data_IF_401722741499
#
_entry.id   IF_401722741499
#
_cell.length_a   1.000
_cell.length_b   1.000
_cell.length_c   1.000
_cell.angle_alpha   90.00
_cell.angle_beta   90.00
_cell.angle_gamma   90.00
#
_symmetry.space_group_name_H-M   'P 1'
#
loop_
_entity.id
_entity.type
_entity.pdbx_description
1 polymer ?
#
# COMPACT_ATOMS: atom_id res chain seq x y z
N UNK A 1 0.39 -15.75 -13.55
CA UNK A 1 -0.19 -14.12 -13.22
C UNK A 1 0.67 -13.09 -13.63
N UNK A 2 0.56 -11.72 -14.49
CA UNK A 2 1.20 -11.02 -14.20
C UNK A 2 1.28 -9.53 -13.25
N UNK A 3 1.09 -10.09 -12.00
CA UNK A 3 1.10 -8.96 -11.06
C UNK A 3 2.23 -8.50 -10.26
N UNK A 4 2.40 -7.18 -11.01
CA UNK A 4 4.06 -6.82 -10.96
C UNK A 4 3.48 -5.23 -9.70
N UNK A 5 3.02 -4.68 -9.75
CA UNK A 5 2.93 -3.34 -8.74
C UNK A 5 1.91 -3.59 -7.45
N UNK A 6 2.66 -3.95 -6.62
CA UNK A 6 1.31 -3.93 -5.33
C UNK A 6 1.39 -3.06 -4.50
N UNK A 7 -0.13 -2.49 -4.35
CA UNK A 7 -0.46 -1.07 -3.68
C UNK A 7 -0.92 -0.98 -2.51
N UNK A 8 0.27 -0.54 -0.83
CA UNK A 8 -0.20 -1.18 -0.15
C UNK A 8 -0.39 0.72 0.25
N UNK A 9 -1.76 0.76 0.54
CA UNK A 9 -1.98 2.30 1.36
C UNK A 9 -1.72 2.38 2.84
N UNK A 10 -1.33 3.45 3.29
CA UNK A 10 -1.20 3.15 4.99
C UNK A 10 -1.78 4.44 5.18
N UNK A 11 -3.05 4.61 5.65
CA UNK A 11 -3.85 6.09 6.37
C UNK A 11 -4.61 5.53 7.39
N UNK A 12 -4.72 6.34 8.28
CA UNK A 12 -6.30 6.14 9.58
C UNK A 12 -7.47 5.92 8.93
N UNK A 13 -8.37 4.85 8.69
CA UNK A 13 -9.24 5.13 8.16
C UNK A 13 -10.48 6.15 8.59
N UNK A 14 -10.47 6.33 9.71
CA UNK A 14 -10.62 7.21 10.85
C UNK A 14 -9.81 8.19 11.89
N UNK A 15 -9.28 9.47 12.10
CA UNK A 15 -9.15 10.14 13.30
C UNK A 15 -9.33 9.60 14.69
N UNK A 16 -10.81 8.58 14.70
CA UNK A 16 -10.43 8.21 15.84
C UNK A 16 -9.86 7.10 16.02
N UNK A 17 -8.55 6.47 15.04
CA UNK A 17 -8.08 5.42 15.30
C UNK A 17 -6.41 6.15 15.49
N UNK A 18 -6.11 7.48 15.61
CA UNK A 18 -4.80 8.06 15.66
C UNK A 18 -4.43 7.30 17.02
N UNK A 19 -5.16 7.55 18.09
CA UNK A 19 -4.54 6.68 19.04
C UNK A 19 -4.13 5.43 19.64
N UNK A 20 -4.74 4.50 18.59
CA UNK A 20 -4.43 3.17 18.49
C UNK A 20 -3.06 2.54 17.89
N UNK A 21 -2.40 3.98 17.23
CA UNK A 21 -0.87 3.86 16.49
C UNK A 21 0.08 3.64 17.70
N UNK A 22 1.09 3.07 17.52
CA UNK A 22 2.59 2.95 18.35
C UNK A 22 3.01 4.16 18.63
N UNK A 23 2.78 5.26 17.56
CA UNK A 23 3.33 6.37 17.48
C UNK A 23 2.61 7.47 18.34
N UNK A 24 3.14 8.83 18.66
CA UNK A 24 2.18 9.60 19.66
C UNK A 24 1.79 10.10 18.32
N UNK A 25 0.38 10.34 18.70
CA UNK A 25 -0.56 11.02 17.37
C UNK A 25 -0.32 12.47 16.93
N UNK A 26 0.43 13.33 17.84
CA UNK A 26 1.17 14.45 17.34
C UNK A 26 2.40 14.10 15.71
N UNK A 27 2.43 12.78 16.16
CA UNK A 27 3.85 12.96 14.95
C UNK A 27 2.95 11.76 13.62
N UNK A 28 1.52 11.26 13.86
CA UNK A 28 1.69 10.45 12.69
C UNK A 28 0.16 10.66 12.02
N UNK A 29 -0.66 11.21 13.04
CA UNK A 29 -2.10 12.05 12.51
C UNK A 29 -1.38 12.42 11.19
N UNK A 30 -2.90 12.27 10.17
CA UNK A 30 -2.87 12.71 8.90
C UNK A 30 -1.88 12.15 7.95
N UNK A 31 -0.82 10.62 8.15
CA UNK A 31 -1.00 9.79 7.15
C UNK A 31 -1.20 9.42 6.39
N UNK A 32 -0.73 9.81 4.84
CA UNK A 32 -1.76 8.95 3.96
C UNK A 32 -0.88 9.22 2.94
N UNK A 33 -0.38 7.30 2.71
CA UNK A 33 0.70 6.66 2.19
C UNK A 33 0.38 6.21 1.25
N UNK A 34 0.41 6.19 0.02
CA UNK A 34 0.26 4.96 -1.04
C UNK A 34 1.95 4.08 -1.55
N UNK A 35 2.15 2.95 -0.55
CA UNK A 35 3.41 2.75 -1.21
C UNK A 35 3.26 1.58 -2.48
N UNK A 36 3.89 1.50 -3.45
CA UNK A 36 3.91 1.02 -4.84
C UNK A 36 4.95 0.24 -5.06
N UNK A 37 5.21 -1.29 -4.61
CA UNK A 37 5.97 -1.93 -4.85
C UNK A 37 6.40 -2.72 -5.91
N UNK A 38 7.42 -2.87 -6.44
CA UNK A 38 8.06 -3.86 -7.40
C UNK A 38 7.71 -5.40 -6.70
N UNK A 39 7.16 -6.52 -7.80
CA UNK A 39 6.81 -7.31 -7.51
C UNK A 39 7.78 -8.62 -7.81
N UNK A 40 7.78 -8.28 -9.02
CA UNK A 40 8.32 -9.73 -9.48
C UNK A 40 10.02 -9.78 -9.91
N UNK A 41 10.73 -8.71 -9.77
CA UNK A 41 11.82 -8.44 -10.36
C UNK A 41 13.11 -8.54 -8.73
N UNK A 42 13.92 -7.93 -8.92
CA UNK A 42 14.93 -7.51 -7.62
C UNK A 42 15.24 -8.74 -7.33
N UNK A 43 16.31 -8.38 -5.59
CA UNK A 43 16.75 -9.79 -5.10
C UNK A 43 15.89 -11.15 -5.21
N UNK A 44 14.77 -11.43 -4.77
CA UNK A 44 13.57 -12.41 -4.78
C UNK A 44 13.75 -13.14 -5.86
N UNK A 45 14.10 -12.78 -6.81
CA UNK A 45 14.19 -13.51 -8.06
C UNK A 45 15.49 -13.65 -9.45
N UNK A 46 16.65 -13.30 -8.38
CA UNK A 46 17.82 -13.12 -8.85
C UNK A 46 18.28 -14.70 -8.71
N UNK A 47 19.41 -14.95 -9.64
CA UNK A 47 20.44 -16.09 -8.96
C UNK A 47 20.77 -15.63 -7.70
N UNK A 48 20.38 -16.97 -7.00
CA UNK A 48 21.21 -17.20 -5.31
C UNK A 48 21.92 -18.48 -5.63
N UNK A 49 22.86 -18.83 -4.51
CA UNK A 49 23.49 -19.96 -3.86
C UNK A 49 23.04 -20.05 -2.15
N UNK A 50 22.76 -21.04 -1.77
CA UNK A 50 22.65 -21.79 -0.57
C UNK A 50 24.06 -21.85 -0.10
N UNK A 51 24.33 -22.06 1.00
CA UNK A 51 25.34 -21.70 1.92
C UNK A 51 25.98 -23.19 2.07
N UNK A 52 27.15 -23.06 1.61
CA UNK A 52 27.49 -24.80 1.36
C UNK A 52 29.09 -25.20 2.24
N UNK A 53 28.84 -24.48 3.39
CA UNK A 53 30.16 -24.18 4.06
C UNK A 53 30.86 -22.75 4.06
N UNK A 54 31.19 -22.29 2.87
CA UNK A 54 32.19 -21.19 2.94
C UNK A 54 31.21 -20.40 2.58
N UNK A 55 30.05 -20.11 1.58
CA UNK A 55 29.01 -19.21 1.10
C UNK A 55 28.14 -19.00 0.84
N UNK A 56 27.05 -18.11 1.03
CA UNK A 56 25.84 -17.60 0.25
C UNK A 56 25.64 -16.43 -0.65
N UNK A 57 24.88 -16.55 -1.24
CA UNK A 57 24.40 -15.33 -1.85
C UNK A 57 23.19 -15.18 -2.81
N UNK A 58 22.77 -13.76 -2.72
CA UNK A 58 21.19 -13.47 -3.35
C UNK A 58 21.39 -12.37 -4.29
N UNK A 59 20.91 -12.16 -5.67
CA UNK A 59 21.76 -11.50 -6.24
C UNK A 59 20.67 -10.27 -6.69
N UNK A 60 20.79 -9.25 -6.36
CA UNK A 60 19.69 -7.95 -7.10
C UNK A 60 19.70 -7.62 -8.47
N UNK A 61 18.54 -8.00 -9.46
CA UNK A 61 19.10 -7.57 -10.83
C UNK A 61 17.56 -6.85 -11.31
N UNK A 62 17.36 -5.89 -12.03
CA UNK A 62 16.59 -4.85 -12.49
C UNK A 62 17.05 -4.69 -14.02
N UNK A 63 15.72 -4.71 -14.85
CA UNK A 63 15.66 -4.30 -16.63
C UNK A 63 15.28 -3.24 -16.27
N UNK A 64 15.48 -2.00 -17.48
CA UNK A 64 14.80 -1.38 -17.66
C UNK A 64 13.19 -1.23 -17.74
N UNK A 65 12.87 -2.16 -18.58
CA UNK A 65 11.18 -2.26 -18.18
C UNK A 65 10.61 -2.54 -17.08
N UNK A 66 11.18 -3.62 -17.02
CA UNK A 66 10.61 -3.85 -15.27
C UNK A 66 10.51 -2.55 -14.25
N UNK A 67 11.36 -1.61 -14.19
CA UNK A 67 11.44 -0.27 -13.47
C UNK A 67 10.44 0.95 -14.24
N UNK A 68 10.39 0.85 -15.72
CA UNK A 68 9.46 1.23 -16.34
C UNK A 68 7.80 1.02 -15.77
N UNK A 69 7.82 -0.04 -15.74
CA UNK A 69 6.13 -0.34 -16.00
C UNK A 69 5.69 0.47 -14.36
N UNK A 70 6.36 0.79 -12.98
CA UNK A 70 6.27 0.62 -11.99
C UNK A 70 6.23 1.75 -11.91
N UNK A 71 7.19 2.49 -12.41
CA UNK A 71 7.51 4.25 -12.28
C UNK A 71 5.71 4.97 -13.18
N UNK A 72 5.29 4.25 -14.10
CA UNK A 72 3.98 4.49 -15.00
C UNK A 72 3.01 4.26 -13.68
N UNK A 73 2.67 3.13 -13.63
CA UNK A 73 2.12 3.08 -12.38
C UNK A 73 1.70 3.80 -10.79
N UNK A 74 3.09 4.34 -10.73
CA UNK A 74 3.32 5.32 -9.59
C UNK A 74 2.82 6.51 -10.19
N UNK A 75 3.15 7.03 -11.12
CA UNK A 75 2.74 8.28 -11.98
C UNK A 75 1.03 8.61 -12.36
N UNK A 76 0.67 7.63 -12.27
CA UNK A 76 -1.04 7.28 -12.93
C UNK A 76 -1.75 7.17 -11.28
N UNK A 77 -0.66 6.75 -10.53
CA UNK A 77 -1.57 6.76 -8.98
C UNK A 77 -1.47 7.98 -8.22
N UNK A 78 -0.16 8.61 -8.75
CA UNK A 78 -0.33 10.11 -8.34
C UNK A 78 -1.35 11.00 -8.95
N UNK A 79 -1.25 11.53 -9.71
CA UNK A 79 -2.25 11.53 -10.74
C UNK A 79 -3.64 11.68 -10.57
N UNK A 80 -4.03 10.56 -10.43
CA UNK A 80 -5.29 10.04 -9.79
C UNK A 80 -5.70 10.42 -8.19
N UNK A 81 -4.75 10.38 -7.26
CA UNK A 81 -4.84 10.61 -6.39
C UNK A 81 -5.03 12.50 -6.20
N UNK A 82 -4.17 13.21 -6.65
CA UNK A 82 -4.11 14.68 -6.83
C UNK A 82 -2.65 14.98 -6.19
N UNK A 83 -2.08 14.08 -6.37
CA UNK A 83 -0.46 14.25 -5.43
C UNK A 83 0.47 14.93 -6.38
N UNK A 84 1.12 16.00 -6.10
CA UNK A 84 1.98 16.91 -6.60
C UNK A 84 3.36 16.27 -6.77
N UNK A 85 3.51 15.10 -6.39
CA UNK A 85 5.01 14.74 -6.64
C UNK A 85 5.35 13.41 -6.48
N UNK A 86 6.01 12.09 -6.88
CA UNK A 86 5.77 10.92 -6.30
C UNK A 86 7.68 10.56 -5.66
N UNK A 87 7.43 9.72 -4.28
CA UNK A 87 9.08 9.63 -3.82
C UNK A 87 9.29 8.17 -4.13
N UNK A 88 10.27 8.39 -4.95
CA UNK A 88 11.23 6.67 -5.68
C UNK A 88 12.01 6.52 -4.52
N UNK A 89 12.18 5.50 -3.61
CA UNK A 89 13.10 4.93 -2.72
C UNK A 89 14.10 3.85 -3.42
N UNK A 90 15.09 4.18 -3.06
CA UNK A 90 16.79 3.45 -3.23
C UNK A 90 17.57 3.33 -2.52
N UNK A 91 18.67 2.84 -2.71
CA UNK A 91 20.23 2.88 -2.15
C UNK A 91 21.34 3.22 -3.27
N UNK A 92 20.84 4.86 -4.06
CA UNK A 92 21.82 5.08 -5.44
C UNK A 92 23.43 5.40 -4.75
N UNK A 93 23.85 5.26 -3.64
CA UNK A 93 24.93 6.21 -3.44
C UNK A 93 25.62 4.71 -2.65
N UNK A 94 24.75 3.85 -2.71
CA UNK A 94 25.72 2.27 -3.15
C UNK A 94 25.82 1.38 -4.06
N UNK A 95 24.62 1.31 -4.52
CA UNK A 95 23.62 0.10 -5.33
C UNK A 95 24.04 0.30 -6.93
N UNK A 96 24.70 -0.28 -7.94
CA UNK A 96 24.35 0.00 -8.88
C UNK A 96 22.69 -0.15 -9.92
N UNK A 97 21.97 -1.06 -9.16
CA UNK A 97 20.42 -1.30 -9.46
C UNK A 97 19.83 -0.23 -9.14
N UNK A 98 20.06 0.14 -7.89
CA UNK A 98 19.54 1.90 -7.69
C UNK A 98 19.70 2.93 -8.57
N UNK A 99 21.23 3.35 -9.04
CA UNK A 99 21.64 3.83 -9.95
C UNK A 99 20.79 4.00 -11.66
N UNK A 100 20.74 2.77 -11.99
CA UNK A 100 19.41 2.42 -13.01
C UNK A 100 18.54 2.92 -12.41
N UNK A 101 17.74 2.84 -10.90
CA UNK A 101 16.35 3.05 -11.00
C UNK A 101 16.17 4.52 -11.37
N UNK A 102 16.97 5.31 -10.78
CA UNK A 102 16.74 6.61 -10.53
C UNK A 102 16.66 6.95 -11.85
N UNK A 103 17.78 6.38 -12.39
CA UNK A 103 18.06 6.58 -14.09
C UNK A 103 16.84 6.89 -15.10
N UNK A 104 16.05 5.86 -14.66
CA UNK A 104 14.59 5.11 -15.74
C UNK A 104 13.49 6.00 -15.00
N UNK A 105 13.03 6.12 -14.04
CA UNK A 105 12.45 6.87 -12.86
C UNK A 105 12.05 8.40 -13.32
N UNK A 106 13.66 8.55 -13.60
CA UNK A 106 13.85 10.24 -14.18
C UNK A 106 13.14 10.46 -15.74
N UNK A 107 13.32 9.09 -16.43
CA UNK A 107 13.43 9.44 -17.73
C UNK A 107 11.97 9.47 -18.38
N UNK A 108 11.11 8.38 -17.16
CA UNK A 108 10.05 8.14 -17.14
C UNK A 108 9.15 9.35 -16.86
N UNK A 109 9.16 9.79 -15.91
CA UNK A 109 8.61 10.89 -15.04
C UNK A 109 8.99 12.28 -15.91
N UNK A 110 10.51 12.54 -16.80
CA UNK A 110 10.17 13.49 -17.44
C UNK A 110 9.79 13.26 -18.85
N UNK A 111 9.43 12.09 -19.35
CA UNK A 111 8.77 12.05 -20.95
C UNK A 111 7.10 12.16 -21.04
N UNK A 112 6.88 11.20 -19.90
CA UNK A 112 5.86 10.94 -19.26
C UNK A 112 4.42 11.75 -18.28
N UNK A 113 5.47 12.17 -17.49
CA UNK A 113 4.47 12.76 -15.58
C UNK A 113 5.57 14.30 -16.18
N UNK A 114 5.75 15.22 -16.81
CA UNK A 114 6.39 16.38 -16.37
C UNK A 114 5.62 17.66 -15.82
N UNK A 115 4.21 16.84 -15.28
CA UNK A 115 3.71 18.17 -13.99
C UNK A 115 3.70 17.41 -12.86
N UNK A 116 4.59 16.19 -12.27
CA UNK A 116 5.00 15.33 -11.32
C UNK A 116 6.17 15.70 -10.99
N UNK A 117 6.55 16.24 -9.63
CA UNK A 117 7.85 16.26 -9.16
C UNK A 117 8.16 14.94 -9.11
N UNK A 118 9.48 14.42 -8.78
CA UNK A 118 10.27 13.28 -8.53
C UNK A 118 11.21 13.17 -7.36
N UNK A 119 10.82 13.16 -5.99
CA UNK A 119 11.97 12.95 -5.57
C UNK A 119 12.48 11.55 -4.74
N UNK A 120 13.83 11.67 -4.99
CA UNK A 120 14.52 10.44 -4.61
C UNK A 120 14.98 10.57 -3.29
N UNK A 121 14.26 9.29 -2.54
CA UNK A 121 14.35 9.32 -1.20
C UNK A 121 15.42 7.92 -0.57
N UNK A 122 16.56 8.08 0.07
CA UNK A 122 17.35 6.67 0.53
C UNK A 122 16.51 5.83 1.90
N UNK A 123 16.45 4.65 1.20
CA UNK A 123 15.35 3.57 1.75
C UNK A 123 15.42 3.94 3.27
N UNK A 124 17.11 3.60 3.83
CA UNK A 124 17.61 3.81 5.37
C UNK A 124 16.82 5.36 6.02
N UNK A 125 16.86 6.13 4.96
CA UNK A 125 16.38 7.42 5.63
C UNK A 125 14.99 7.92 6.09
N UNK A 126 14.22 6.74 4.34
CA UNK A 126 12.77 6.69 4.67
C UNK A 126 12.55 5.93 5.95
N UNK A 127 13.46 4.95 6.00
CA UNK A 127 12.62 4.28 7.67
C UNK A 127 12.56 4.79 8.44
N UNK A 128 14.00 5.78 8.71
CA UNK A 128 13.57 6.99 9.90
C UNK A 128 12.84 7.77 9.63
N UNK A 129 12.38 8.38 8.72
CA UNK A 129 11.18 9.57 8.51
C UNK A 129 9.87 8.43 9.23
N UNK A 130 9.66 7.57 8.68
CA UNK A 130 8.36 7.11 9.08
C UNK A 130 8.32 6.86 10.52
N UNK A 131 9.34 6.41 11.47
CA UNK A 131 9.00 6.97 12.30
C UNK A 131 8.89 8.16 12.94
N UNK A 132 9.59 9.04 12.54
CA UNK A 132 9.73 10.30 13.04
C UNK A 132 8.94 11.44 12.44
N UNK A 133 8.72 11.47 11.77
CA UNK A 133 7.26 12.46 11.19
C UNK A 133 6.81 11.80 9.37
N UNK A 134 6.30 10.57 9.39
CA UNK A 134 6.28 10.40 8.61
C UNK A 134 4.75 11.00 7.07
N UNK A 135 4.48 11.87 8.25
CA UNK A 135 3.83 12.87 6.91
C UNK A 135 4.81 13.14 5.76
N UNK A 136 5.82 13.71 5.85
CA UNK A 136 6.64 14.12 5.01
C UNK A 136 7.06 13.12 3.69
N UNK A 137 5.93 12.02 4.01
CA UNK A 137 5.96 10.66 3.05
C UNK A 137 4.61 10.41 2.49
N UNK A 138 3.65 11.14 2.81
CA UNK A 138 2.66 11.17 2.57
C UNK A 138 2.26 11.28 0.96
N UNK A 139 1.85 10.59 -0.11
CA UNK A 139 1.19 10.49 -1.38
C UNK A 139 1.94 9.23 -1.52
N UNK A 140 2.15 9.61 -3.01
CA UNK A 140 2.70 7.63 -3.82
C UNK A 140 4.21 8.01 -3.54
N UNK A 141 4.56 6.35 -3.10
CA UNK A 141 6.07 6.15 -3.24
C UNK A 141 6.32 5.12 -4.21
N UNK A 142 6.99 4.80 -4.68
CA UNK A 142 7.68 3.63 -5.66
C UNK A 142 9.01 2.98 -5.27
N UNK A 143 9.16 1.87 -5.11
CA UNK A 143 9.93 0.75 -4.16
C UNK A 143 10.15 0.07 -4.94
N UNK A 144 11.48 -0.95 -5.24
CA UNK A 144 12.35 -2.10 -5.04
C UNK A 144 11.52 -2.93 -4.28
N UNK A 145 11.53 -4.08 -4.63
CA UNK A 145 10.78 -5.28 -4.05
C UNK A 145 11.04 -5.70 -2.83
N UNK A 146 12.54 -5.47 -2.51
CA UNK A 146 12.84 -5.82 -1.34
C UNK A 146 12.29 -4.88 0.00
N UNK A 147 12.47 -3.81 -0.47
CA UNK A 147 12.71 -2.19 0.14
C UNK A 147 10.68 -2.22 0.18
N UNK A 148 9.96 -2.24 -0.79
CA UNK A 148 8.94 -2.01 -1.14
C UNK A 148 8.06 -3.27 0.51
N UNK A 149 8.43 -4.23 0.17
CA UNK A 149 8.39 -5.37 1.23
C UNK A 149 8.15 -4.59 2.65
N UNK A 150 9.59 -4.74 3.01
CA UNK A 150 10.14 -3.61 4.34
C UNK A 150 9.40 -2.82 4.67
N UNK A 151 9.31 -1.61 4.07
CA UNK A 151 8.29 -0.35 4.39
C UNK A 151 7.47 -0.54 4.35
N UNK A 152 6.75 -1.35 3.52
CA UNK A 152 5.34 -1.30 3.86
C UNK A 152 4.93 -2.26 4.99
N UNK A 153 5.57 -2.97 5.45
CA UNK A 153 5.14 -3.70 7.05
C UNK A 153 5.45 -2.49 8.27
N UNK A 154 6.48 -1.45 7.86
CA UNK A 154 6.68 -0.85 8.83
C UNK A 154 5.85 0.17 8.70
N UNK A 155 5.20 0.96 7.56
CA UNK A 155 3.81 1.86 7.19
C UNK A 155 2.36 0.93 8.20
N UNK A 156 2.79 -0.18 7.54
CA UNK A 156 1.34 -0.82 8.72
C UNK A 156 1.37 -1.16 9.95
N UNK A 157 2.64 -0.80 10.35
CA UNK A 157 2.82 -0.65 12.08
C UNK A 157 2.18 0.67 12.63
N UNK A 158 2.49 2.29 11.91
CA UNK A 158 2.15 2.84 12.05
C UNK A 158 0.39 3.31 12.38
N UNK A 159 -0.61 2.85 11.60
CA UNK A 159 -1.98 2.94 11.66
C UNK A 159 -2.61 1.66 12.53
N UNK A 160 -1.50 0.96 13.49
CA UNK A 160 -1.85 0.44 14.79
C UNK A 160 -2.59 -1.02 14.26
N UNK A 161 -3.06 -1.28 13.25
CA UNK A 161 -3.86 -2.70 13.23
C UNK A 161 -3.53 -2.90 11.40
N UNK A 162 -2.33 -3.64 11.56
CA UNK A 162 -2.49 -4.16 9.72
C UNK A 162 -3.70 -5.44 9.65
N UNK A 163 -4.98 -5.57 10.37
CA UNK A 163 -6.16 -6.10 10.16
C UNK A 163 -6.97 -4.72 9.24
N UNK A 164 -6.65 -3.39 9.36
CA UNK A 164 -7.46 -2.38 8.57
C UNK A 164 -6.87 -2.21 7.27
N UNK A 165 -5.65 -2.91 6.75
CA UNK A 165 -4.74 -2.11 5.76
C UNK A 165 -5.32 -3.47 4.48
N UNK A 166 -5.80 -2.55 3.07
CA UNK A 166 -6.11 -3.51 2.22
C UNK A 166 -4.58 -4.20 1.23
N UNK A 167 -4.95 -4.46 0.30
CA UNK A 167 -3.47 -4.71 -0.96
C UNK A 167 -4.24 -4.86 -2.10
N UNK A 168 -3.43 -4.61 -3.40
CA UNK A 168 -3.75 -5.10 -4.58
C UNK A 168 -2.67 -4.93 -5.12
N UNK A 169 -2.72 -6.11 -6.34
CA UNK A 169 -1.36 -6.58 -6.79
C UNK A 169 -1.72 -6.09 -8.25
N UNK A 170 -1.55 -5.53 -8.82
CA UNK A 170 -1.28 -5.20 -10.00
C UNK A 170 -0.87 -5.71 -11.76
N UNK A 171 -1.73 -6.24 -13.12
CA UNK A 171 -0.83 -6.54 -13.89
C UNK A 171 -1.21 -5.71 -14.62
N UNK A 172 -1.25 -4.09 -14.74
CA UNK A 172 -1.19 -3.54 -15.79
C UNK A 172 -1.53 -1.94 -14.95
N UNK A 173 -1.60 -0.92 -15.42
CA UNK A 173 -1.34 0.61 -15.01
C UNK A 173 -3.49 0.52 -15.71
N UNK A 174 -4.40 0.98 -14.65
CA UNK A 174 -5.56 1.20 -14.83
C UNK A 174 -6.06 2.08 -15.87
N UNK A 175 -6.71 1.89 -17.32
CA UNK A 175 -7.04 2.73 -18.01
C UNK A 175 -8.89 2.45 -18.17
N UNK A 176 -8.93 4.22 -18.18
CA UNK A 176 -10.75 4.25 -18.17
C UNK A 176 -11.58 3.08 -19.10
N UNK A 177 -12.25 2.92 -18.70
CA UNK A 177 -12.41 2.08 -19.82
C UNK A 177 -12.51 0.40 -20.08
N UNK A 178 -11.00 0.30 -19.48
CA UNK A 178 -10.90 -1.54 -19.46
C UNK A 178 -10.85 -1.91 -17.86
N UNK A 179 -11.08 -3.03 -18.08
CA UNK A 179 -10.63 -4.09 -17.02
C UNK A 179 -9.20 -4.58 -16.91
N UNK A 180 -8.51 -4.31 -15.67
CA UNK A 180 -7.09 -4.70 -15.87
C UNK A 180 -7.39 -6.28 -14.61
N UNK A 181 -6.94 -7.49 -14.68
CA UNK A 181 -6.60 -8.20 -14.53
C UNK A 181 -5.63 -8.39 -12.91
N UNK A 182 -6.03 -8.18 -11.62
CA UNK A 182 -5.29 -8.15 -10.50
C UNK A 182 -5.66 -9.23 -9.32
N UNK A 183 -5.00 -9.08 -8.54
CA UNK A 183 -5.12 -9.96 -7.08
C UNK A 183 -5.31 -8.74 -6.28
N UNK A 184 -6.39 -8.86 -5.13
CA UNK A 184 -6.89 -8.04 -4.10
C UNK A 184 -7.14 -9.36 -2.91
N UNK A 185 -5.99 -8.66 -1.64
CA UNK A 185 -5.98 -9.20 -0.39
C UNK A 185 -5.86 -8.48 0.66
N UNK A 186 -6.34 -8.78 1.85
CA UNK A 186 -6.12 -7.96 3.31
C UNK A 186 -4.52 -8.31 3.17
N UNK A 187 -3.85 -7.37 3.85
CA UNK A 187 -2.05 -7.40 4.33
C UNK A 187 -1.91 -8.58 5.23
N UNK A 188 -2.80 -8.50 6.40
CA UNK A 188 -2.62 -9.26 7.11
C UNK A 188 -2.65 -11.02 6.39
N UNK A 189 -1.95 -12.01 7.26
CA UNK A 189 -2.05 -13.24 6.94
C UNK A 189 -3.18 -14.08 7.47
N UNK A 190 -2.61 -15.59 8.11
CA UNK A 190 -3.83 -16.17 7.96
C UNK A 190 -4.29 -16.02 9.15
N UNK A 191 -3.98 -15.51 10.40
CA UNK A 191 -4.15 -15.57 11.92
C UNK A 191 -4.89 -16.85 12.40
N UNK A 192 -3.65 -17.76 12.39
CA UNK A 192 -4.25 -19.52 12.83
C UNK A 192 -4.81 -19.40 14.19
N UNK A 193 -4.35 -18.38 14.83
CA UNK A 193 -4.54 -18.91 16.44
C UNK A 193 -6.12 -18.06 16.66
N UNK A 194 -6.72 -17.13 15.69
CA UNK A 194 -8.19 -16.99 15.99
C UNK A 194 -8.70 -17.32 15.08
N UNK A 195 -8.61 -18.11 13.98
CA UNK A 195 -9.30 -18.79 13.19
C UNK A 195 -10.59 -19.22 13.70
N UNK A 196 -11.71 -19.11 13.05
CA UNK A 196 -13.08 -19.88 13.47
C UNK A 196 -13.42 -19.43 14.61
N UNK A 197 -13.06 -18.35 15.19
CA UNK A 197 -13.71 -17.93 16.29
C UNK A 197 -14.66 -16.32 15.90
N UNK A 198 -14.61 -16.06 14.72
CA UNK A 198 -15.37 -15.19 14.52
C UNK A 198 -15.35 -13.94 15.19
N UNK A 199 -13.54 -13.73 15.25
CA UNK A 199 -13.37 -12.20 15.94
C UNK A 199 -11.74 -11.55 15.00
N UNK A 200 -11.91 -12.12 13.92
CA UNK A 200 -10.84 -11.32 12.93
C UNK A 200 -11.73 -10.12 12.63
N UNK A 201 -10.70 -9.41 12.17
CA UNK A 201 -11.27 -7.25 12.03
C UNK A 201 -11.45 -8.14 10.11
N UNK A 202 -12.45 -8.24 9.81
CA UNK A 202 -13.30 -7.76 7.93
C UNK A 202 -12.42 -6.44 7.55
N UNK A 203 -12.09 -5.86 7.94
CA UNK A 203 -12.22 -4.81 7.27
C UNK A 203 -11.35 -4.52 6.10
N UNK A 204 -9.93 -5.14 6.42
CA UNK A 204 -9.09 -5.24 5.45
C UNK A 204 -9.58 -5.90 4.41
N UNK A 205 -10.03 -6.64 4.03
CA UNK A 205 -10.82 -7.65 3.51
C UNK A 205 -11.69 -6.84 2.31
N UNK A 206 -12.72 -6.10 3.41
CA UNK A 206 -14.23 -5.68 2.44
C UNK A 206 -13.07 -3.92 1.59
N UNK A 207 -12.01 -3.56 2.19
CA UNK A 207 -11.33 -2.36 1.58
C UNK A 207 -10.55 -2.87 0.11
N UNK A 208 -10.19 -3.64 0.29
CA UNK A 208 -9.92 -4.87 -1.25
C UNK A 208 -10.79 -5.33 -2.11
N UNK A 209 -11.84 -5.31 -1.54
CA UNK A 209 -13.03 -5.24 -2.46
C UNK A 209 -13.39 -3.80 -3.13
N UNK A 210 -12.83 -2.67 -2.32
CA UNK A 210 -12.99 -1.52 -2.59
C UNK A 210 -11.95 -1.20 -3.33
N UNK A 211 -10.63 -1.41 -3.46
CA UNK A 211 -9.53 -1.40 -4.58
C UNK A 211 -9.96 -2.29 -5.60
N UNK A 212 -10.64 -3.49 -5.75
CA UNK A 212 -10.99 -3.75 -6.72
C UNK A 212 -12.15 -3.35 -7.63
N UNK A 213 -13.30 -2.64 -7.18
CA UNK A 213 -13.88 -1.78 -7.36
C UNK A 213 -13.72 -0.53 -8.49
N UNK A 214 -12.21 0.44 -7.57
CA UNK A 214 -11.43 1.22 -8.16
C UNK A 214 -10.65 0.88 -9.03
N UNK A 215 -9.55 -0.38 -9.40
CA UNK A 215 -8.31 0.02 -10.44
C UNK A 215 -8.57 -1.71 -11.40
N UNK A 216 -9.64 -2.01 -10.96
CA UNK A 216 -10.25 -3.68 -12.13
C UNK A 216 -11.35 -3.30 -12.69
N UNK A 217 -12.93 -2.44 -11.79
CA UNK A 217 -13.71 -2.54 -12.18
C UNK A 217 -14.17 -1.21 -12.95
N UNK A 218 -13.07 -0.07 -12.76
CA UNK A 218 -13.70 1.72 -13.08
C UNK A 218 -14.42 1.97 -12.42
N UNK A 219 -14.79 1.09 -10.79
CA UNK A 219 -15.57 1.97 -10.40
C UNK A 219 -15.48 2.75 -9.18
N UNK A 220 -15.34 3.70 -9.37
CA UNK A 220 -14.28 4.84 -8.16
C UNK A 220 -15.60 5.29 -7.41
N UNK A 221 -16.52 5.58 -8.05
CA UNK A 221 -17.82 5.91 -6.72
C UNK A 221 -18.27 4.99 -6.11
N UNK A 222 -18.54 3.59 -6.60
CA UNK A 222 -18.30 2.54 -5.38
C UNK A 222 -17.43 2.17 -4.55
N UNK A 223 -16.18 2.42 -5.23
CA UNK A 223 -15.10 2.42 -4.45
C UNK A 223 -15.10 3.46 -2.90
N UNK A 224 -15.70 4.79 -3.41
CA UNK A 224 -15.36 5.82 -2.40
C UNK A 224 -16.78 5.03 -1.29
N UNK A 225 -17.92 5.27 -2.05
CA UNK A 225 -18.75 3.94 -1.16
C UNK A 225 -18.45 3.57 -0.02
N UNK A 226 -17.88 2.41 -0.17
CA UNK A 226 -17.36 1.42 0.93
C UNK A 226 -16.26 2.20 1.71
N UNK A 227 -16.00 2.54 0.90
CA UNK A 227 -14.40 3.44 1.97
C UNK A 227 -15.28 4.03 2.98
N UNK A 228 -16.06 5.40 2.73
CA UNK A 228 -17.27 6.10 3.45
C UNK A 228 -17.91 5.27 4.07
N UNK A 229 -18.46 4.17 4.10
CA UNK A 229 -18.95 3.38 4.77
C UNK A 229 -18.43 2.62 5.91
N UNK A 230 -16.90 2.02 5.95
CA UNK A 230 -16.38 1.56 7.03
C UNK A 230 -16.02 3.05 7.59
N UNK A 231 -15.33 4.40 7.35
CA UNK A 231 -15.22 4.95 8.07
C UNK A 231 -16.25 5.33 8.78
N UNK A 232 -17.15 5.72 8.69
CA UNK A 232 -18.82 5.91 9.26
C UNK A 232 -19.02 4.97 10.39
N UNK A 233 -19.08 3.62 10.27
CA UNK A 233 -18.70 2.70 10.57
C UNK A 233 -17.88 2.87 12.59
N UNK A 234 -17.04 3.22 11.77
CA UNK A 234 -15.44 3.33 12.88
C UNK A 234 -15.66 4.64 13.90
N UNK A 235 -16.49 5.42 12.74
CA UNK A 235 -16.79 7.00 13.48
C UNK A 235 -18.03 6.85 14.86
N UNK A 236 -18.76 5.76 14.42
CA UNK A 236 -19.95 5.66 15.03
C UNK A 236 -19.69 4.16 16.28
N UNK A 237 -18.09 4.13 16.66
CA UNK A 237 -18.10 2.94 17.60
C UNK A 237 -17.17 2.08 17.08
N UNK A 238 -17.56 1.64 15.99
CA UNK A 238 -16.92 0.37 15.76
C UNK A 238 -15.60 -0.08 15.90
N UNK A 239 -15.21 -1.18 16.99
CA UNK A 239 -13.86 -2.08 16.99
C UNK A 239 -13.85 -2.97 16.94
N UNK A 240 -13.26 -3.59 16.43
CA UNK A 240 -12.49 -5.34 16.69
C UNK A 240 -11.34 -5.36 17.30
N UNK A 241 -11.20 -6.31 17.83
CA UNK A 241 -10.42 -6.88 19.29
C UNK A 241 -9.09 -6.31 18.96
N UNK A 242 -8.74 -6.13 17.61
CA UNK A 242 -7.12 -5.12 17.00
C UNK A 242 -7.22 -4.05 17.23
N UNK A 243 -8.33 -3.62 16.94
CA UNK A 243 -8.60 -1.87 17.61
C UNK A 243 -8.77 -1.65 18.54
N UNK A 244 -8.69 -2.55 19.96
CA UNK A 244 -8.96 -2.08 21.11
C UNK A 244 -10.33 -2.23 21.74
N UNK A 245 -11.72 -3.07 20.79
CA UNK A 245 -12.55 -3.23 21.21
C UNK A 245 -13.50 -5.03 20.79
N UNK A 246 -13.88 -5.11 20.99
CA UNK A 246 -14.69 -6.16 21.14
C UNK A 246 -15.75 -6.72 20.17
N UNK A 247 -16.02 -5.75 19.16
CA UNK A 247 -16.97 -6.52 18.03
C UNK A 247 -16.16 -7.35 17.25
N UNK A 248 -17.53 -9.03 17.36
CA UNK A 248 -17.25 -9.78 16.41
C UNK A 248 -17.21 -9.59 14.65
N UNK A 249 -16.68 -10.57 14.24
CA UNK A 249 -16.44 -10.76 12.20
C UNK A 249 -17.67 -9.80 11.63
N UNK A 250 -18.85 -10.87 12.20
CA UNK A 250 -20.08 -10.43 11.57
C UNK A 250 -20.95 -9.55 11.86
N UNK A 251 -20.50 -9.00 13.39
CA UNK A 251 -21.51 -7.94 13.63
C UNK A 251 -20.69 -6.29 12.80
N UNK A 252 -19.08 -6.78 12.53
CA UNK A 252 -18.63 -5.40 12.22
C UNK A 252 -18.56 -5.49 10.24
N UNK A 253 -18.98 -6.35 10.19
CA UNK A 253 -19.68 -6.68 8.65
C UNK A 253 -21.10 -5.87 8.72
N UNK A 254 -22.06 -6.30 9.59
CA UNK A 254 -23.63 -5.70 9.47
C UNK A 254 -23.23 -3.94 9.84
N UNK A 255 -22.35 -3.71 10.53
CA UNK A 255 -22.26 -2.00 10.71
C UNK A 255 -22.16 -1.74 9.45
N UNK A 256 -21.24 -1.74 8.50
CA UNK A 256 -20.49 -1.17 7.81
C UNK A 256 -21.60 -1.48 6.76
N UNK A 257 -22.54 -2.59 6.57
CA UNK A 257 -23.61 -2.61 5.47
C UNK A 257 -24.91 -1.78 6.50
N UNK A 258 -24.94 -1.19 7.16
CA UNK A 258 -25.93 -0.51 7.73
C UNK A 258 -25.38 0.87 7.27
N UNK A 259 -24.37 1.39 7.06
CA UNK A 259 -23.56 2.79 6.97
C UNK A 259 -23.76 2.38 5.46
N UNK A 260 -23.70 1.68 4.97
CA UNK A 260 -23.84 1.88 3.00
C UNK A 260 -24.82 2.40 2.74
N UNK A 261 -26.49 1.30 2.79
CA UNK A 261 -27.27 1.44 3.16
C UNK A 261 -27.76 2.67 3.39
N UNK A 262 -27.45 3.66 4.67
CA UNK A 262 -27.68 4.83 4.54
C UNK A 262 -27.69 5.51 3.50
N UNK A 263 -26.38 5.05 3.12
CA UNK A 263 -25.43 6.62 1.55
C UNK A 263 -25.82 5.99 0.56
N UNK A 264 -26.18 5.07 0.14
CA UNK A 264 -27.52 4.64 -1.08
C UNK A 264 -28.58 5.27 -0.86
N UNK A 265 -29.34 5.40 -0.19
CA UNK A 265 -30.62 5.67 0.22
C UNK A 265 -30.71 7.43 0.26
N UNK A 266 -29.75 8.46 0.62
CA UNK A 266 -29.71 9.65 0.86
C UNK A 266 -29.36 10.11 -0.73
#
# INVERSE_FOLDING_TARGET
MCAYGNLRPCFFASDALVETSPLKASVCRGVDMMLVRELTSGLYFGERKEYDGVNAFDTTVYTKPEIERIARLGGYLARTRGDSRVISLDKANVLATSRLWRSVVDEVYKNEFPDLKVEHQLIDSAAMIMVKNPTQLNGVMIAPNLAGDILSDEASAITGSIGLLPSASLCGVPEVGSKVLSIYEPIHGSAPDISGKGIVNPIGTILSVAMMFRYSLNLAHEAKLVEDAVRAAIDGGLRTKDMGGSTGTAEAGDAIVAELVKTLKA
#
